data_IF_154914011441
#
_entry.id   IF_154914011441
#
_cell.length_a   1.000
_cell.length_b   1.000
_cell.length_c   1.000
_cell.angle_alpha   90.00
_cell.angle_beta   90.00
_cell.angle_gamma   90.00
#
_symmetry.space_group_name_H-M   'P 1'
#
loop_
_entity.id
_entity.type
_entity.pdbx_description
1 polymer ?
#
# COMPACT_ATOMS: atom_id res chain seq x y z
N UNK A 1 -10.34 6.19 38.63
CA UNK A 1 -9.50 5.24 37.79
C UNK A 1 -9.82 5.66 36.06
N UNK A 2 -8.23 6.73 35.57
CA UNK A 2 -7.92 7.53 34.13
C UNK A 2 -7.86 5.41 33.58
N UNK A 3 -8.60 5.21 32.52
CA UNK A 3 -8.47 4.33 31.90
C UNK A 3 -6.88 5.79 30.97
N UNK A 4 -5.87 4.66 31.17
CA UNK A 4 -4.53 4.96 30.37
C UNK A 4 -4.83 4.39 29.07
N UNK A 5 -5.45 5.06 28.14
CA UNK A 5 -5.60 4.73 26.80
C UNK A 5 -3.99 4.53 26.39
N UNK A 6 -3.72 3.30 25.89
CA UNK A 6 -2.60 3.00 24.94
C UNK A 6 -1.99 4.66 24.27
N UNK A 7 -1.04 5.61 24.27
CA UNK A 7 -0.73 6.30 23.67
C UNK A 7 -0.20 5.72 22.28
N UNK A 8 -1.00 5.17 21.23
CA UNK A 8 -0.25 5.02 20.42
C UNK A 8 0.00 6.18 19.58
N UNK A 9 1.70 6.24 18.94
CA UNK A 9 2.26 7.63 18.75
C UNK A 9 1.94 7.35 16.98
N UNK A 10 0.63 8.10 17.06
CA UNK A 10 -0.07 8.46 15.34
C UNK A 10 0.56 9.73 15.18
N UNK A 11 1.12 9.92 14.03
CA UNK A 11 1.70 11.13 13.68
C UNK A 11 0.55 11.87 13.20
N UNK A 12 0.58 13.21 13.68
CA UNK A 12 -0.75 14.06 13.64
C UNK A 12 -0.85 14.41 12.22
N UNK A 13 -0.17 13.94 11.01
CA UNK A 13 -0.36 13.88 9.70
C UNK A 13 -1.20 12.37 9.31
N UNK A 14 -1.60 11.61 10.25
CA UNK A 14 -2.12 10.32 9.91
C UNK A 14 -3.68 10.99 10.41
N UNK A 15 -3.44 11.63 11.37
CA UNK A 15 -4.77 11.86 12.03
C UNK A 15 -5.81 12.68 11.20
N UNK A 16 -5.09 13.56 10.54
CA UNK A 16 -5.31 14.56 9.29
C UNK A 16 -5.63 14.29 7.86
N UNK A 17 -5.07 13.14 7.44
CA UNK A 17 -5.32 11.70 6.73
C UNK A 17 -6.31 11.36 6.74
N UNK A 18 -6.60 10.78 7.95
CA UNK A 18 -7.84 10.15 8.29
C UNK A 18 -9.42 11.02 8.05
N UNK A 19 -8.74 12.61 8.08
CA UNK A 19 -9.93 13.07 8.20
C UNK A 19 -10.42 13.94 6.57
N UNK A 20 -9.21 13.45 5.69
CA UNK A 20 -9.79 13.10 4.20
C UNK A 20 -10.47 12.64 3.40
N UNK A 21 -10.59 12.88 2.50
CA UNK A 21 -12.03 12.04 1.47
C UNK A 21 -11.47 10.78 0.52
N UNK A 22 -10.10 10.87 0.70
CA UNK A 22 -9.17 9.92 -0.56
C UNK A 22 -8.43 8.91 0.28
N UNK A 23 -9.12 8.13 0.70
CA UNK A 23 -8.92 6.51 1.51
C UNK A 23 -9.37 5.28 0.52
N UNK A 24 -8.81 4.04 1.16
CA UNK A 24 -9.17 2.63 0.60
C UNK A 24 -8.84 1.71 1.88
N UNK A 25 -8.56 0.49 1.34
CA UNK A 25 -8.23 -0.24 2.44
C UNK A 25 -6.98 -0.69 2.32
N UNK A 26 -6.39 -0.61 1.36
CA UNK A 26 -4.73 -1.12 1.03
C UNK A 26 -4.07 -0.16 2.07
N UNK A 27 -4.57 1.49 1.47
CA UNK A 27 -3.77 2.52 2.24
C UNK A 27 -4.21 2.47 4.15
N UNK A 28 -5.48 2.03 4.21
CA UNK A 28 -6.00 2.22 5.56
C UNK A 28 -5.08 0.69 6.27
N UNK A 29 -4.34 -0.14 5.43
CA UNK A 29 -3.75 -1.12 6.28
C UNK A 29 -2.47 -0.97 5.93
N UNK A 30 -1.81 0.10 5.77
CA UNK A 30 -0.61 0.14 6.29
C UNK A 30 -1.15 1.30 7.54
N UNK A 31 -1.70 2.04 7.72
CA UNK A 31 -1.54 2.82 8.63
C UNK A 31 -2.39 1.92 10.19
N UNK A 32 -3.31 1.16 10.15
CA UNK A 32 -3.31 -0.17 10.82
C UNK A 32 -1.91 -0.82 11.34
N UNK A 33 -1.39 -1.38 10.38
CA UNK A 33 0.22 -2.31 10.49
C UNK A 33 0.86 -1.50 11.30
N UNK A 34 1.24 -0.03 10.77
CA UNK A 34 2.10 0.35 11.40
C UNK A 34 1.92 0.72 12.62
N UNK A 35 1.03 1.23 13.17
CA UNK A 35 0.16 2.22 14.54
C UNK A 35 -0.28 1.28 14.98
N UNK A 36 -0.85 0.33 14.79
CA UNK A 36 -1.64 -0.55 15.60
C UNK A 36 -3.03 -0.11 15.34
N UNK A 37 -3.53 0.90 14.74
CA UNK A 37 -4.88 1.72 14.72
C UNK A 37 -5.86 0.47 13.56
N UNK A 38 -7.05 0.06 14.84
CA UNK A 38 -7.89 -0.96 14.26
C UNK A 38 -8.78 -0.10 12.91
N UNK A 39 -8.24 0.24 11.91
CA UNK A 39 -8.89 0.99 11.05
C UNK A 39 -10.09 0.18 10.03
N UNK A 40 -9.28 -1.02 9.49
CA UNK A 40 -10.24 -2.39 9.55
C UNK A 40 -11.00 -3.02 10.23
N UNK A 41 -12.41 -3.41 9.19
CA UNK A 41 -13.41 -4.04 10.03
C UNK A 41 -14.08 -5.02 9.73
N UNK A 42 -14.88 -5.90 10.05
CA UNK A 42 -15.30 -6.86 9.71
C UNK A 42 -14.36 -8.23 9.39
N UNK A 43 -14.37 -8.70 7.97
CA UNK A 43 -13.97 -9.72 7.45
C UNK A 43 -12.82 -9.40 6.45
N UNK A 44 -12.69 -7.82 6.94
CA UNK A 44 -11.13 -7.16 6.44
C UNK A 44 -10.20 -6.97 7.52
N UNK A 45 -10.49 -7.46 8.75
CA UNK A 45 -9.81 -7.21 9.92
C UNK A 45 -8.61 -7.91 9.74
N UNK A 46 -7.19 -7.86 9.89
CA UNK A 46 -6.43 -8.72 9.99
C UNK A 46 -5.95 -9.52 8.24
N UNK A 47 -6.59 -9.07 7.20
CA UNK A 47 -6.13 -9.52 6.20
C UNK A 47 -5.36 -8.33 5.64
N UNK A 48 -3.89 -9.01 5.25
CA UNK A 48 -3.35 -7.67 4.55
C UNK A 48 -3.44 -7.24 3.17
N UNK A 49 -4.41 -6.27 3.13
CA UNK A 49 -5.04 -5.31 2.32
C UNK A 49 -3.74 -4.92 1.69
N UNK A 50 -3.35 -5.22 0.50
CA UNK A 50 -2.48 -4.57 -0.74
C UNK A 50 -3.17 -4.04 -1.64
N UNK A 51 -2.37 -2.79 -2.17
CA UNK A 51 -2.72 -2.12 -3.67
C UNK A 51 -2.76 -3.38 -4.92
N UNK A 52 -3.95 -3.85 -5.11
CA UNK A 52 -4.05 -4.66 -6.44
C UNK A 52 -4.35 -3.66 -8.01
N UNK A 53 -4.75 -2.25 -7.86
CA UNK A 53 -4.49 -1.20 -8.87
C UNK A 53 -3.77 -0.48 -8.85
N UNK A 54 -4.03 0.42 -10.14
CA UNK A 54 -3.34 1.57 -10.05
C UNK A 54 -4.00 2.67 -8.86
N UNK A 55 -5.55 2.64 -8.74
CA UNK A 55 -5.76 3.69 -7.77
C UNK A 55 -6.00 3.40 -6.40
N UNK A 56 -5.34 1.83 -5.84
CA UNK A 56 -5.05 1.88 -5.04
C UNK A 56 -3.67 1.88 -4.84
N UNK A 57 -2.31 2.24 -5.58
CA UNK A 57 -1.14 2.05 -5.47
C UNK A 57 -1.57 3.93 -5.35
N UNK A 58 -2.40 4.69 -6.03
CA UNK A 58 -2.76 6.43 -5.76
C UNK A 58 -3.14 6.77 -4.55
N UNK A 59 -3.67 5.56 -4.18
CA UNK A 59 -4.22 6.22 -2.91
C UNK A 59 -2.80 5.90 -1.82
N UNK A 60 -2.25 4.84 -1.64
CA UNK A 60 -1.13 4.73 -1.39
C UNK A 60 -0.17 6.11 -1.15
N UNK A 61 -0.16 6.20 -2.00
CA UNK A 61 1.34 7.41 -2.43
C UNK A 61 0.73 8.59 -1.84
N UNK A 62 -0.66 8.83 -2.01
CA UNK A 62 -1.30 10.40 -1.16
C UNK A 62 -1.18 9.76 0.37
N UNK A 63 -1.48 8.93 1.12
CA UNK A 63 -0.91 8.56 2.47
C UNK A 63 0.38 9.50 2.67
N UNK A 64 1.46 8.13 1.88
CA UNK A 64 2.79 8.92 2.25
C UNK A 64 3.06 9.94 1.95
N UNK A 65 2.90 10.64 1.12
CA UNK A 65 3.27 11.97 0.84
C UNK A 65 2.16 13.44 1.47
N UNK A 66 1.24 12.68 2.53
CA UNK A 66 0.75 13.58 3.54
C UNK A 66 1.08 13.11 4.78
N UNK A 67 1.82 12.15 4.70
CA UNK A 67 2.77 11.44 6.27
C UNK A 67 4.18 11.27 6.13
N UNK A 68 5.38 12.28 5.76
CA UNK A 68 6.24 11.89 6.07
C UNK A 68 6.83 10.99 6.62
N UNK A 69 6.54 10.94 7.88
CA UNK A 69 6.70 10.32 9.31
C UNK A 69 6.18 8.42 8.83
N UNK A 70 4.79 8.54 8.13
CA UNK A 70 4.56 6.55 7.03
C UNK A 70 5.69 6.83 6.48
N UNK A 71 6.34 7.90 5.05
CA UNK A 71 6.92 7.33 4.31
C UNK A 71 8.61 6.68 4.87
N UNK A 72 8.61 7.17 5.99
CA UNK A 72 9.75 6.79 7.20
C UNK A 72 9.40 5.32 7.04
N UNK A 73 8.52 4.87 7.76
CA UNK A 73 7.99 3.25 8.36
C UNK A 73 8.02 2.54 7.02
N UNK A 74 7.36 3.04 6.08
CA UNK A 74 6.71 2.15 4.87
C UNK A 74 7.77 0.75 4.49
N UNK A 75 8.56 1.27 4.41
CA UNK A 75 9.82 -0.35 4.38
C UNK A 75 9.61 -1.12 5.57
N UNK A 76 8.62 -1.22 6.46
CA UNK A 76 8.54 -1.97 7.59
C UNK A 76 7.02 -2.83 6.68
N UNK A 77 6.74 -2.47 6.06
CA UNK A 77 5.45 -3.11 5.11
C UNK A 77 6.04 -4.30 4.49
N UNK A 78 6.94 -4.71 3.95
CA UNK A 78 7.76 -5.89 3.65
C UNK A 78 7.36 -7.12 4.22
N UNK A 79 7.01 -6.79 6.05
CA UNK A 79 7.02 -7.76 7.17
C UNK A 79 5.35 -7.86 6.99
N UNK A 80 4.79 -7.53 6.34
CA UNK A 80 3.10 -7.40 6.92
C UNK A 80 2.38 -8.74 5.54
N UNK A 81 3.38 -8.95 4.56
CA UNK A 81 2.89 -10.10 3.82
C UNK A 81 3.81 -10.32 2.79
N UNK A 82 3.83 -11.86 1.81
CA UNK A 82 4.61 -11.66 0.74
C UNK A 82 4.63 -10.56 -0.19
N UNK A 83 3.43 -10.52 -0.64
CA UNK A 83 2.88 -9.18 -1.74
C UNK A 83 3.28 -7.90 -1.83
N UNK A 84 3.13 -7.68 0.14
CA UNK A 84 3.70 -6.78 0.78
C UNK A 84 5.04 -6.29 0.50
N UNK A 85 5.98 -7.27 0.72
CA UNK A 85 7.19 -7.46 0.34
C UNK A 85 7.97 -6.89 -0.87
N UNK A 86 6.78 -7.68 -1.85
CA UNK A 86 7.62 -7.23 -3.45
C UNK A 86 7.20 -6.10 -3.87
N UNK A 87 5.83 -5.12 -3.39
CA UNK A 87 5.28 -4.20 -3.88
C UNK A 87 6.44 -2.81 -3.13
N UNK A 88 6.84 -3.33 -1.82
CA UNK A 88 7.75 -2.17 -1.36
C UNK A 88 9.21 -2.45 -1.78
N UNK A 89 9.74 -3.98 -2.39
CA UNK A 89 10.73 -3.78 -3.53
C UNK A 89 10.30 -3.05 -4.75
N UNK A 90 9.67 -3.22 -5.64
CA UNK A 90 9.35 -2.16 -6.50
C UNK A 90 8.73 -0.79 -6.73
N UNK A 91 8.30 -0.06 -5.42
CA UNK A 91 8.07 1.13 -5.06
C UNK A 91 8.19 1.99 -5.72
N UNK A 92 9.93 2.16 -5.69
CA UNK A 92 9.99 3.53 -6.19
C UNK A 92 9.67 3.58 -8.10
N UNK A 93 9.95 2.31 -9.11
CA UNK A 93 9.46 2.06 -10.02
C UNK A 93 7.72 2.07 -10.79
N UNK A 94 7.34 1.80 -9.44
CA UNK A 94 5.63 1.92 -9.60
C UNK A 94 5.45 3.16 -9.45
N UNK A 95 5.93 3.93 -8.64
CA UNK A 95 5.48 5.52 -8.11
C UNK A 95 6.01 6.15 -9.56
N UNK A 96 6.77 6.06 -9.62
CA UNK A 96 7.31 6.72 -11.04
C UNK A 96 6.58 6.46 -11.93
N UNK A 97 6.44 4.96 -12.62
CA UNK A 97 5.55 5.16 -13.57
C UNK A 97 4.08 5.57 -13.89
N UNK A 98 3.44 5.47 -12.35
CA UNK A 98 2.02 5.93 -11.75
C UNK A 98 1.96 7.14 -12.57
N UNK A 99 3.00 7.88 -11.61
CA UNK A 99 3.22 9.39 -11.93
C UNK A 99 3.57 9.87 -13.58
N UNK A 100 4.31 8.89 -14.08
CA UNK A 100 4.10 9.37 -15.60
C UNK A 100 3.12 9.44 -16.71
N UNK A 101 2.15 7.92 -15.91
CA UNK A 101 0.67 8.02 -17.04
C UNK A 101 -0.15 9.04 -16.54
N UNK A 102 -0.25 9.36 -15.62
CA UNK A 102 -1.16 10.14 -15.21
C UNK A 102 -0.80 11.72 -14.33
N UNK A 103 0.29 12.37 -14.88
CA UNK A 103 0.96 13.26 -14.66
C UNK A 103 0.85 13.65 -13.07
N UNK A 104 -0.50 13.63 -13.05
CA UNK A 104 -0.74 14.84 -11.48
C UNK A 104 -1.52 13.21 -10.37
N UNK A 105 -1.25 12.64 -9.57
CA UNK A 105 -1.54 12.50 -8.55
C UNK A 105 -2.48 12.84 -7.85
N UNK A 106 -2.93 14.24 -7.81
CA UNK A 106 -3.97 15.37 -7.60
C UNK A 106 -5.05 15.53 -8.43
N UNK A 107 -4.67 15.00 -9.94
CA UNK A 107 -5.33 15.22 -10.98
C UNK A 107 -6.84 14.75 -10.90
N UNK A 108 -7.50 15.26 -12.53
CA UNK A 108 -9.12 14.38 -12.16
C UNK A 108 -9.16 13.31 -12.21
N UNK A 109 -9.88 12.44 -11.88
CA UNK A 109 -10.71 11.60 -11.34
C UNK A 109 -10.79 10.43 -12.95
N UNK A 110 -10.72 10.93 -13.98
CA UNK A 110 -10.87 10.25 -15.07
C UNK A 110 -9.10 9.66 -15.78
N UNK A 111 -8.60 9.01 -15.21
CA UNK A 111 -7.17 9.16 -15.65
C UNK A 111 -6.99 7.47 -15.67
N UNK A 112 -6.05 7.23 -17.10
CA UNK A 112 -5.93 5.40 -17.30
C UNK A 112 -4.55 5.21 -17.03
N UNK A 113 -4.29 4.18 -16.35
CA UNK A 113 -2.62 3.32 -15.99
C UNK A 113 -2.06 2.31 -16.72
N UNK A 114 -2.82 1.31 -17.42
CA UNK A 114 -2.42 0.45 -18.04
C UNK A 114 -1.46 -0.17 -18.05
N UNK A 115 -0.17 0.68 -17.88
CA UNK A 115 1.15 0.07 -17.88
C UNK A 115 1.78 0.06 -16.63
N UNK A 116 1.06 0.68 -15.11
CA UNK A 116 1.12 0.59 -14.15
C UNK A 116 0.46 -0.81 -13.87
N UNK A 117 -0.75 -0.84 -13.76
CA UNK A 117 -1.50 -2.01 -13.89
C UNK A 117 -0.47 -3.20 -14.20
N UNK A 118 -0.33 -3.41 -15.32
CA UNK A 118 0.54 -4.07 -15.94
C UNK A 118 1.77 -4.69 -15.12
N UNK A 119 2.38 -3.54 -14.86
CA UNK A 119 3.53 -3.68 -14.37
C UNK A 119 3.35 -4.53 -12.51
N UNK A 120 2.44 -3.42 -11.79
CA UNK A 120 1.92 -4.14 -10.70
C UNK A 120 1.19 -5.64 -10.34
N UNK A 121 0.76 -6.17 -11.77
CA UNK A 121 0.07 -7.49 -12.10
C UNK A 121 1.75 -8.23 -11.99
N UNK A 122 2.72 -7.99 -12.93
CA UNK A 122 3.80 -8.46 -12.71
C UNK A 122 4.40 -9.47 -11.32
N UNK A 123 4.89 -7.87 -10.72
CA UNK A 123 5.43 -7.63 -9.18
C UNK A 123 4.55 -8.86 -8.83
N UNK A 124 3.21 -8.88 -8.49
CA UNK A 124 2.23 -9.93 -7.42
C UNK A 124 1.98 -11.25 -8.08
N UNK A 125 2.59 -11.32 -9.48
CA UNK A 125 2.24 -12.99 -9.99
C UNK A 125 3.97 -13.52 -10.45
N UNK A 126 4.87 -12.79 -9.59
CA UNK A 126 6.35 -13.58 -10.03
C UNK A 126 6.41 -14.79 -9.54
N UNK A 127 6.26 -15.31 -8.02
CA UNK A 127 6.33 -16.30 -7.27
C UNK A 127 5.73 -17.60 -7.86
N UNK A 128 4.42 -17.03 -8.26
CA UNK A 128 3.42 -17.94 -9.16
C UNK A 128 4.48 -18.90 -10.15
N UNK A 129 4.92 -17.68 -10.99
CA UNK A 129 5.70 -18.21 -12.28
C UNK A 129 7.19 -18.93 -11.64
N UNK A 130 7.76 -18.25 -10.63
CA UNK A 130 9.31 -19.09 -9.95
C UNK A 130 8.43 -20.81 -9.51
N UNK A 131 7.77 -21.08 -8.90
CA UNK A 131 6.92 -22.27 -8.55
C UNK A 131 7.11 -22.98 -9.97
N UNK A 132 6.41 -22.70 -10.61
CA UNK A 132 5.93 -22.90 -11.91
C UNK A 132 6.96 -23.34 -12.78
N UNK A 133 7.81 -22.61 -13.06
CA UNK A 133 9.10 -22.79 -13.63
C UNK A 133 10.24 -24.02 -12.76
N UNK A 134 10.03 -24.10 -11.52
CA UNK A 134 10.95 -25.03 -10.95
C UNK A 134 10.21 -26.42 -10.44
N UNK A 135 9.00 -26.24 -10.39
CA UNK A 135 7.87 -27.51 -10.43
C UNK A 135 8.19 -28.17 -11.78
N UNK A 136 8.68 -26.96 -13.06
CA UNK A 136 8.28 -27.82 -14.52
C UNK A 136 10.17 -28.32 -15.11
N UNK A 137 11.17 -28.04 -13.87
CA UNK A 137 12.91 -29.12 -14.86
C UNK A 137 12.58 -30.09 -13.95
N UNK A 138 13.20 -31.20 -15.46
CA UNK A 138 13.38 -32.48 -14.78
C UNK A 138 14.49 -32.76 -13.98
N UNK A 139 15.27 -33.27 -13.20
CA UNK A 139 15.71 -33.23 -12.28
C UNK A 139 16.84 -34.59 -12.51
#
# INVERSE_FOLDING_TARGET
GEMSMPTFDIPQTVIEWLCSVERGLSSEFIVDYLYGLPLLEGHWRGTPHHPFDPSDLRRCLLLLAASPETATEFPRMRTASPEWARLVDAWPALAAQLTEEIGDLRGPANWSAPLTYAAMKRVLDEPERERERRAGEPG
#
